data_IF_002965381812
#
_entry.id   IF_002965381812
#
_cell.length_a   1.000
_cell.length_b   1.000
_cell.length_c   1.000
_cell.angle_alpha   90.00
_cell.angle_beta   90.00
_cell.angle_gamma   90.00
#
_symmetry.space_group_name_H-M   'P 1'
#
loop_
_entity.id
_entity.type
_entity.pdbx_description
1 polymer ?
#
# COMPACT_ATOMS: atom_id res chain seq x y z
N UNK A 1 6.63 -6.12 7.14
CA UNK A 1 6.36 -4.95 6.16
C UNK A 1 6.15 -3.69 6.74
N UNK A 2 5.34 -3.51 7.82
CA UNK A 2 4.93 -2.20 8.72
C UNK A 2 6.18 -1.40 9.24
N UNK A 3 6.76 -2.32 9.79
CA UNK A 3 8.32 -1.54 10.02
C UNK A 3 8.90 -1.13 9.55
N UNK A 4 9.03 -1.32 8.20
CA UNK A 4 9.90 -0.64 7.15
C UNK A 4 8.93 -0.01 6.39
N UNK A 5 7.51 0.43 6.79
CA UNK A 5 7.22 1.15 6.10
C UNK A 5 7.03 2.56 7.11
N UNK A 6 6.94 2.21 8.26
CA UNK A 6 7.34 3.05 9.85
C UNK A 6 8.37 3.74 9.43
N UNK A 7 9.43 2.87 9.02
CA UNK A 7 10.90 3.42 9.12
C UNK A 7 11.29 4.48 7.84
N UNK A 8 10.36 4.44 6.79
CA UNK A 8 10.39 5.19 5.73
C UNK A 8 9.48 6.32 5.65
N UNK A 9 8.73 6.24 6.59
CA UNK A 9 7.31 7.91 6.35
C UNK A 9 6.27 7.10 5.60
N UNK A 10 6.35 5.87 4.88
CA UNK A 10 5.21 4.85 3.79
C UNK A 10 3.82 5.10 5.08
N UNK A 11 3.75 4.46 6.41
CA UNK A 11 2.55 3.81 7.24
C UNK A 11 1.44 5.23 6.98
N UNK A 12 1.52 6.39 6.64
CA UNK A 12 0.57 6.98 7.03
C UNK A 12 0.07 7.00 5.39
N UNK A 13 0.79 7.05 4.14
CA UNK A 13 0.29 6.64 2.60
C UNK A 13 -0.43 5.38 2.39
N UNK A 14 0.13 4.58 3.59
CA UNK A 14 -0.20 3.32 3.42
C UNK A 14 -1.38 2.83 4.10
N UNK A 15 -1.95 3.26 5.02
CA UNK A 15 -2.39 3.05 5.99
C UNK A 15 -4.27 4.15 5.60
N UNK A 16 -3.90 5.45 5.52
CA UNK A 16 -4.83 6.56 5.36
C UNK A 16 -5.17 6.77 4.08
N UNK A 17 -4.42 6.24 3.23
CA UNK A 17 -4.24 6.97 1.20
C UNK A 17 -3.62 8.09 1.05
N UNK A 18 -3.76 7.97 -0.48
CA UNK A 18 -3.59 9.34 -1.03
C UNK A 18 -4.71 10.45 -0.71
N UNK A 19 -5.03 11.43 -0.01
CA UNK A 19 -5.59 12.93 -0.23
C UNK A 19 -5.63 13.34 -1.86
N UNK A 20 -7.12 13.16 -1.90
CA UNK A 20 -7.01 14.25 -3.75
C UNK A 20 -6.73 15.44 -3.53
N UNK A 21 -5.86 16.12 -4.09
CA UNK A 21 -5.87 17.50 -3.88
C UNK A 21 -7.57 18.08 -4.44
N UNK A 22 -7.67 19.23 -3.71
CA UNK A 22 -8.72 20.01 -4.23
C UNK A 22 -8.47 21.06 -5.82
N UNK A 23 -9.95 21.61 -6.46
CA UNK A 23 -9.20 22.56 -7.76
C UNK A 23 -8.24 23.58 -7.52
N UNK A 24 -7.93 23.99 -6.12
CA UNK A 24 -7.66 25.67 -5.98
C UNK A 24 -6.56 25.03 -4.99
N UNK A 25 -5.77 24.50 -5.15
CA UNK A 25 -4.26 24.03 -4.59
C UNK A 25 -3.02 25.00 -4.16
N UNK A 26 -3.08 25.53 -3.91
CA UNK A 26 -1.46 26.61 -3.70
C UNK A 26 -0.34 25.52 -4.09
N UNK A 27 0.86 26.65 -3.78
CA UNK A 27 2.22 25.89 -4.93
C UNK A 27 2.59 24.67 -3.72
N UNK A 28 2.31 25.35 -2.75
CA UNK A 28 3.04 24.49 -1.51
C UNK A 28 2.18 23.04 -1.53
N UNK A 29 0.88 22.98 -1.31
CA UNK A 29 -0.10 21.75 -1.18
C UNK A 29 0.48 20.84 -2.40
N UNK A 30 0.60 21.89 -3.76
CA UNK A 30 0.94 20.32 -4.80
C UNK A 30 2.12 20.01 -4.65
N UNK A 31 3.09 20.85 -3.85
CA UNK A 31 4.75 20.18 -3.79
C UNK A 31 4.22 18.81 -2.54
N UNK A 32 3.47 19.12 -1.81
CA UNK A 32 3.33 18.04 -0.25
C UNK A 32 2.90 16.84 -1.05
N UNK A 33 1.88 16.91 -1.99
CA UNK A 33 0.77 16.20 -2.57
C UNK A 33 1.81 15.02 -3.75
N UNK A 34 2.90 15.96 -4.26
CA UNK A 34 3.79 15.24 -5.11
C UNK A 34 4.50 14.24 -3.91
N UNK A 35 5.42 14.64 -2.91
CA UNK A 35 6.06 13.97 -2.16
C UNK A 35 4.94 13.19 -1.87
N UNK A 36 3.81 12.89 -0.77
CA UNK A 36 3.17 11.79 -1.03
C UNK A 36 2.68 10.43 -1.68
N UNK A 37 2.99 10.96 -3.12
CA UNK A 37 2.42 10.35 -4.38
C UNK A 37 3.93 9.16 -4.62
N UNK A 38 5.20 10.29 -4.55
CA UNK A 38 6.34 9.52 -4.33
C UNK A 38 6.57 8.00 -2.97
N UNK A 39 6.17 8.89 -1.87
CA UNK A 39 5.90 7.58 -0.57
C UNK A 39 4.52 6.27 -0.93
N UNK A 40 3.54 6.78 -1.74
CA UNK A 40 2.95 6.00 -2.18
C UNK A 40 3.52 4.89 -3.44
N UNK A 41 4.29 5.23 -4.49
CA UNK A 41 4.96 4.78 -5.05
C UNK A 41 5.97 3.72 -4.46
N UNK A 42 6.69 4.63 -3.63
CA UNK A 42 8.08 3.58 -3.16
C UNK A 42 7.31 2.30 -2.18
N UNK A 43 6.26 2.74 -1.77
CA UNK A 43 5.29 1.63 -0.82
C UNK A 43 4.79 0.36 -1.49
N UNK A 44 4.05 1.05 -2.75
CA UNK A 44 3.65 -0.13 -3.94
C UNK A 44 5.10 -0.84 -4.27
N UNK A 45 6.07 -0.18 -4.84
CA UNK A 45 7.84 -1.29 -5.11
C UNK A 45 7.62 -2.39 -3.93
N UNK A 46 8.17 -1.69 -2.84
CA UNK A 46 8.63 -2.63 -1.52
C UNK A 46 7.33 -3.77 -1.32
N UNK A 47 6.13 -3.68 -1.48
CA UNK A 47 5.01 -4.58 -1.38
C UNK A 47 5.54 -5.36 -2.55
N UNK A 48 5.86 -5.31 -3.68
CA UNK A 48 6.03 -6.15 -4.90
C UNK A 48 7.40 -6.93 -4.48
N UNK A 49 8.20 -6.46 -3.99
CA UNK A 49 9.70 -7.15 -3.49
C UNK A 49 9.00 -8.40 -2.48
N UNK A 50 8.26 -7.93 -1.66
CA UNK A 50 8.24 -8.81 -0.69
C UNK A 50 7.17 -9.99 -0.44
N UNK A 51 6.73 -10.29 -1.86
CA UNK A 51 5.56 -10.90 -2.04
C UNK A 51 6.02 -12.12 -3.28
N UNK A 52 5.03 -13.18 -3.28
CA UNK A 52 5.20 -13.97 -4.40
C UNK A 52 4.31 -14.09 -5.73
N UNK A 53 4.92 -14.27 -6.58
CA UNK A 53 4.73 -13.53 -8.25
C UNK A 53 3.24 -13.90 -8.26
N UNK A 54 2.59 -14.86 -7.55
CA UNK A 54 1.27 -15.30 -7.61
C UNK A 54 0.56 -14.04 -6.80
N UNK A 55 1.41 -13.74 -5.56
CA UNK A 55 0.22 -12.21 -4.75
C UNK A 55 0.33 -11.23 -5.82
N UNK A 56 1.39 -10.96 -6.31
CA UNK A 56 1.96 -9.80 -6.98
C UNK A 56 1.02 -9.52 -8.05
N UNK A 57 0.77 -10.76 -8.79
CA UNK A 57 -0.97 -10.32 -9.97
C UNK A 57 -1.88 -10.03 -9.30
N UNK A 58 -1.92 -10.36 -8.00
CA UNK A 58 -3.47 -9.73 -7.19
C UNK A 58 -3.47 -8.25 -7.15
N UNK A 59 -2.25 -7.75 -6.64
CA UNK A 59 -2.16 -6.70 -6.18
C UNK A 59 -1.43 -6.00 -7.42
N UNK A 60 -1.11 -6.17 -8.49
CA UNK A 60 -0.44 -5.37 -9.48
C UNK A 60 -1.67 -4.37 -9.94
N UNK A 61 -3.17 -4.90 -10.20
CA UNK A 61 -3.76 -3.68 -10.72
C UNK A 61 -4.64 -2.41 -9.64
N UNK A 62 -3.70 -2.20 -8.60
CA UNK A 62 -3.87 -1.53 -7.33
C UNK A 62 -3.41 0.24 -8.05
N UNK A 63 -3.96 0.73 -7.69
CA UNK A 63 -4.13 2.21 -8.38
C UNK A 63 -3.07 2.96 -7.08
N UNK A 64 -3.91 2.73 -6.14
CA UNK A 64 -2.16 2.82 -4.63
C UNK A 64 -2.33 1.90 -3.90
N UNK A 65 -0.73 2.18 -2.42
CA UNK A 65 -0.42 1.60 -1.94
C UNK A 65 -1.50 0.91 -1.19
N UNK A 66 -2.22 1.63 -0.72
CA UNK A 66 -3.51 1.01 0.27
C UNK A 66 -4.35 0.64 -0.60
N UNK A 67 -4.83 0.25 -1.63
CA UNK A 67 -5.23 -0.70 -2.35
C UNK A 67 -4.36 -1.62 -2.60
N UNK A 68 -3.47 -2.03 -2.64
CA UNK A 68 -2.43 -3.36 -2.65
C UNK A 68 -2.36 -3.66 -1.41
N UNK A 69 -2.16 -2.81 -0.42
CA UNK A 69 -2.19 -2.89 1.25
C UNK A 69 -3.82 -3.77 1.80
N UNK A 70 -5.34 -3.34 1.36
CA UNK A 70 -6.11 -3.75 1.64
C UNK A 70 -6.17 -5.03 0.87
N UNK A 71 -5.57 -5.34 -0.96
CA UNK A 71 -5.67 -7.09 -1.01
C UNK A 71 -4.85 -7.64 0.06
N UNK A 72 -3.74 -7.08 -0.27
CA UNK A 72 -3.09 -8.17 1.11
C UNK A 72 -3.69 -8.65 2.50
N UNK A 73 -4.12 -7.68 2.98
CA UNK A 73 -4.72 -7.89 4.08
C UNK A 73 -5.72 -9.10 4.17
N UNK A 74 -6.50 -9.13 3.08
CA UNK A 74 -7.77 -9.82 2.41
C UNK A 74 -6.83 -11.34 2.63
N UNK A 75 -6.21 -11.01 1.53
CA UNK A 75 -5.44 -12.51 0.64
C UNK A 75 -5.22 -13.37 2.22
N UNK A 76 -4.09 -12.42 2.87
CA UNK A 76 -3.67 -13.25 3.90
C UNK A 76 -4.88 -13.34 5.49
N UNK A 77 -5.48 -12.69 5.55
CA UNK A 77 -6.35 -12.47 6.61
C UNK A 77 -7.52 -13.58 6.17
N UNK A 78 -7.76 -13.87 5.37
CA UNK A 78 -8.83 -15.06 4.98
C UNK A 78 -8.49 -16.27 4.82
N UNK A 79 -6.79 -16.26 4.60
CA UNK A 79 -5.80 -17.63 4.67
C UNK A 79 -5.73 -18.02 5.85
N UNK A 80 -6.09 -17.60 7.11
CA UNK A 80 -5.95 -18.30 8.20
C UNK A 80 -7.11 -18.80 8.52
N UNK A 81 -8.52 -18.73 8.09
CA UNK A 81 -9.63 -19.74 7.91
C UNK A 81 -9.24 -21.06 7.45
N UNK A 82 -8.72 -21.35 6.77
CA UNK A 82 -8.38 -22.17 5.62
C UNK A 82 -7.63 -23.47 5.90
N UNK A 83 -6.41 -22.90 6.79
CA UNK A 83 -5.93 -24.06 7.77
C UNK A 83 -5.92 -25.02 8.55
N UNK A 84 -7.44 -25.90 8.31
CA UNK A 84 -7.55 -27.28 8.86
C UNK A 84 -6.54 -27.45 8.79
N UNK A 85 -5.50 -27.78 9.81
CA UNK A 85 -4.41 -28.68 9.74
C UNK A 85 -5.28 -29.95 10.15
N UNK A 86 -5.20 -30.81 9.33
CA UNK A 86 -5.79 -32.57 9.99
C UNK A 86 -4.72 -32.76 10.63
N UNK A 87 -4.52 -32.40 11.99
CA UNK A 87 -3.66 -33.23 12.13
C UNK A 87 -4.18 -35.36 12.44
#
# INVERSE_FOLDING_TARGET
>A
MLAAFGFQDMLEVVIAGLAKPSKNVTKEQRLAFRQQQKLDSKAGFLMYQCVTPKIFNKISNASTSKEAWVILVKTYGDGQKNKKVKL
#
